data_IF_045963991200
#
_entry.id   IF_045963991200
#
_cell.length_a   1.000
_cell.length_b   1.000
_cell.length_c   1.000
_cell.angle_alpha   90.00
_cell.angle_beta   90.00
_cell.angle_gamma   90.00
#
_symmetry.space_group_name_H-M   'P 1'
#
loop_
_entity.id
_entity.type
_entity.pdbx_description
1 polymer ?
#
# COMPACT_ATOMS: atom_id res chain seq x y z
N UNK A 1 19.23 -15.66 16.70
CA UNK A 1 17.81 -16.77 17.02
C UNK A 1 17.01 -16.03 17.93
N UNK A 2 15.93 -14.93 17.23
CA UNK A 2 14.92 -14.87 17.33
C UNK A 2 14.01 -15.36 16.44
N UNK A 3 12.71 -16.27 17.89
CA UNK A 3 11.87 -17.41 16.86
C UNK A 3 10.54 -16.07 16.15
N UNK A 4 10.79 -15.57 15.32
CA UNK A 4 9.90 -14.70 14.49
C UNK A 4 8.67 -16.04 14.22
N UNK A 5 8.01 -16.19 14.90
CA UNK A 5 6.67 -16.98 14.27
C UNK A 5 5.73 -15.58 13.15
N UNK A 6 6.11 -15.96 12.03
CA UNK A 6 5.57 -15.44 10.78
C UNK A 6 4.26 -16.52 10.55
N UNK A 7 3.28 -15.43 10.44
CA UNK A 7 1.96 -16.66 10.48
C UNK A 7 1.68 -16.60 9.09
N UNK A 8 1.29 -18.35 8.69
CA UNK A 8 0.94 -18.87 7.52
C UNK A 8 -0.43 -17.68 8.00
N UNK A 9 -0.73 -17.47 6.45
CA UNK A 9 -1.77 -16.79 6.26
C UNK A 9 -3.03 -17.11 6.89
N UNK A 10 -4.07 -16.38 8.13
CA UNK A 10 -4.51 -17.57 8.95
C UNK A 10 -5.48 -17.54 8.37
N UNK A 11 -6.11 -19.26 8.43
CA UNK A 11 -7.10 -19.85 8.02
C UNK A 11 -8.42 -18.88 7.90
N UNK A 12 -8.19 -17.69 8.35
CA UNK A 12 -9.91 -16.46 8.71
C UNK A 12 -9.43 -15.75 7.45
N UNK A 13 -8.21 -15.42 7.01
CA UNK A 13 -7.88 -14.25 5.97
C UNK A 13 -8.01 -14.91 4.38
N UNK A 14 -8.28 -16.62 4.38
CA UNK A 14 -8.25 -17.29 3.16
C UNK A 14 -9.48 -17.62 2.59
N UNK A 15 -10.51 -17.42 4.02
CA UNK A 15 -11.75 -17.36 4.02
C UNK A 15 -12.70 -16.43 4.13
N UNK A 16 -11.68 -15.05 4.15
CA UNK A 16 -12.27 -14.21 4.18
C UNK A 16 -12.30 -13.50 3.05
N UNK A 17 -10.87 -13.58 1.89
CA UNK A 17 -10.88 -13.71 1.09
C UNK A 17 -12.07 -14.60 0.01
N UNK A 18 -12.21 -15.44 -0.01
CA UNK A 18 -12.79 -16.31 -0.59
C UNK A 18 -14.29 -15.82 -0.94
N UNK A 19 -14.75 -15.60 0.68
CA UNK A 19 -15.95 -14.78 0.63
C UNK A 19 -16.16 -13.81 0.13
N UNK A 20 -15.42 -12.52 -0.15
CA UNK A 20 -15.31 -11.29 -0.78
C UNK A 20 -15.19 -11.23 -2.28
N UNK A 21 -14.62 -12.43 -2.97
CA UNK A 21 -14.81 -12.64 -4.25
C UNK A 21 -16.00 -13.44 -4.90
N UNK A 22 -16.65 -14.13 -3.57
CA UNK A 22 -17.82 -14.59 -4.43
C UNK A 22 -18.99 -13.23 -4.19
N UNK A 23 -18.59 -12.41 -3.07
CA UNK A 23 -19.85 -11.12 -3.10
C UNK A 23 -19.61 -10.20 -4.55
N UNK A 24 -18.19 -9.94 -5.08
CA UNK A 24 -17.85 -8.94 -5.67
C UNK A 24 -18.12 -9.79 -7.45
N UNK A 25 -17.99 -10.98 -7.53
CA UNK A 25 -18.57 -11.93 -8.28
C UNK A 25 -20.04 -11.50 -8.46
N UNK A 26 -21.07 -11.72 -7.59
CA UNK A 26 -22.42 -11.23 -7.36
C UNK A 26 -22.18 -10.15 -8.01
N UNK A 27 -21.50 -9.24 -7.21
CA UNK A 27 -21.90 -8.07 -7.36
C UNK A 27 -21.74 -7.36 -8.95
N UNK A 28 -20.75 -8.02 -9.42
CA UNK A 28 -20.28 -7.60 -11.09
C UNK A 28 -21.28 -8.30 -11.86
N UNK A 29 -21.52 -9.57 -11.71
CA UNK A 29 -22.56 -10.36 -12.55
C UNK A 29 -24.34 -9.48 -12.40
N UNK A 30 -24.55 -9.10 -11.12
CA UNK A 30 -26.08 -8.46 -10.70
C UNK A 30 -25.87 -6.76 -11.39
N UNK A 31 -24.90 -6.51 -11.13
CA UNK A 31 -24.48 -5.09 -11.86
C UNK A 31 -25.07 -4.80 -13.11
N UNK A 32 -24.17 -5.77 -14.10
CA UNK A 32 -24.36 -5.97 -15.44
C UNK A 32 -25.72 -5.90 -15.90
N UNK A 33 -26.54 -7.22 -15.10
CA UNK A 33 -27.80 -7.65 -15.35
C UNK A 33 -28.74 -6.38 -15.09
N UNK A 34 -28.72 -5.57 -13.95
CA UNK A 34 -29.69 -4.38 -13.56
C UNK A 34 -29.01 -3.21 -14.56
N UNK A 35 -28.22 -3.35 -14.96
CA UNK A 35 -27.38 -2.32 -15.47
C UNK A 35 -27.05 -0.89 -14.50
N UNK A 36 -26.97 -0.87 -13.34
CA UNK A 36 -25.87 -0.77 -12.63
C UNK A 36 -24.72 -0.10 -12.53
N UNK A 37 -24.07 0.98 -12.82
CA UNK A 37 -22.87 1.17 -12.49
C UNK A 37 -22.58 1.52 -10.91
N UNK A 38 -23.79 1.97 -10.00
CA UNK A 38 -22.76 1.96 -8.66
C UNK A 38 -22.51 0.38 -8.06
N UNK A 39 -23.29 -0.73 -8.83
CA UNK A 39 -22.95 -1.88 -8.03
C UNK A 39 -21.62 -2.05 -9.00
N UNK A 40 -21.26 -1.74 -10.11
CA UNK A 40 -19.78 -2.30 -10.68
C UNK A 40 -19.00 -1.55 -10.28
N UNK A 41 -19.15 0.07 -9.84
CA UNK A 41 -18.22 0.39 -9.00
C UNK A 41 -17.88 0.13 -7.15
N UNK A 42 -19.28 -0.14 -6.86
CA UNK A 42 -18.97 -1.43 -5.45
C UNK A 42 -18.12 -2.77 -5.52
N UNK A 43 -18.86 -3.31 -6.94
CA UNK A 43 -17.90 -4.46 -6.92
C UNK A 43 -15.97 -3.53 -6.76
N UNK A 44 -15.65 -3.01 -7.75
CA UNK A 44 -14.41 -2.86 -8.41
C UNK A 44 -13.26 -2.40 -6.90
N UNK A 45 -14.24 -1.41 -5.84
CA UNK A 45 -13.84 -0.91 -4.80
C UNK A 45 -13.07 -2.71 -3.98
N UNK A 46 -13.98 -3.93 -4.34
CA UNK A 46 -14.07 -4.56 -3.16
C UNK A 46 -13.37 -5.57 -3.98
N UNK A 47 -12.91 -5.55 -5.24
CA UNK A 47 -11.79 -5.72 -5.85
C UNK A 47 -10.71 -5.41 -5.78
N UNK A 48 -10.44 -4.23 -5.43
CA UNK A 48 -9.06 -3.36 -5.36
C UNK A 48 -8.50 -4.26 -3.73
N UNK A 49 -10.03 -3.86 -3.03
CA UNK A 49 -9.22 -4.75 -1.70
C UNK A 49 -9.24 -6.04 -1.57
N UNK A 50 -9.61 -7.20 -2.63
CA UNK A 50 -8.81 -8.36 -2.51
C UNK A 50 -7.90 -8.34 -3.07
N UNK A 51 -7.40 -7.53 -4.42
CA UNK A 51 -6.03 -6.88 -5.00
C UNK A 51 -5.11 -6.87 -3.74
N UNK A 52 -5.14 -5.89 -3.13
CA UNK A 52 -4.17 -5.66 -2.16
C UNK A 52 -3.75 -6.62 -1.24
N UNK A 53 -4.84 -7.77 -0.53
CA UNK A 53 -4.58 -8.60 0.36
C UNK A 53 -4.01 -10.50 -0.85
N UNK A 54 -4.23 -10.35 -1.87
CA UNK A 54 -3.73 -11.05 -2.76
C UNK A 54 -2.24 -11.08 -2.86
N UNK A 55 -1.89 -9.64 -3.22
CA UNK A 55 -0.62 -9.42 -3.98
C UNK A 55 0.32 -8.72 -1.97
N UNK A 56 -0.43 -8.88 -1.06
CA UNK A 56 0.21 -9.22 0.63
C UNK A 56 0.91 -10.20 0.23
N UNK A 57 0.12 -11.32 0.33
CA UNK A 57 -0.08 -12.81 0.24
C UNK A 57 1.02 -13.69 -1.00
N UNK A 58 0.59 -13.05 -2.05
CA UNK A 58 1.75 -13.34 -3.08
C UNK A 58 3.26 -12.71 -2.97
N UNK A 59 3.25 -11.71 -2.84
CA UNK A 59 4.84 -10.86 -2.52
C UNK A 59 5.24 -11.07 -1.07
N UNK A 60 4.72 -12.14 -0.33
CA UNK A 60 5.49 -12.29 1.07
C UNK A 60 6.26 -13.69 0.09
N UNK A 61 5.17 -14.65 -0.50
CA UNK A 61 5.78 -16.33 -1.26
C UNK A 61 7.01 -15.54 -2.18
N UNK A 62 6.68 -14.66 -2.81
CA UNK A 62 7.72 -14.12 -3.75
C UNK A 62 9.01 -13.77 -3.74
N UNK A 63 8.70 -12.47 -2.13
CA UNK A 63 10.08 -12.20 -1.53
C UNK A 63 10.69 -12.69 -0.60
N UNK A 64 10.00 -14.67 -0.57
CA UNK A 64 10.92 -15.77 0.25
C UNK A 64 11.84 -16.27 -0.75
N UNK A 65 11.68 -15.67 -2.35
CA UNK A 65 12.57 -16.93 -2.93
C UNK A 65 14.05 -16.45 -3.10
N UNK A 66 14.95 -17.37 -2.58
CA UNK A 66 16.22 -16.78 -2.69
C UNK A 66 16.88 -15.99 -3.69
N UNK A 67 18.02 -15.49 -2.78
CA UNK A 67 18.67 -14.63 -4.60
C UNK A 67 19.37 -15.44 -4.93
N UNK A 68 19.82 -14.85 -6.64
CA UNK A 68 20.40 -15.68 -7.42
C UNK A 68 21.83 -14.68 -8.18
N UNK A 69 22.40 -15.17 -8.83
CA UNK A 69 23.64 -14.22 -9.00
C UNK A 69 23.21 -13.23 -10.21
N UNK A 70 21.61 -13.78 -10.77
CA UNK A 70 20.94 -12.85 -12.25
C UNK A 70 20.40 -11.46 -11.29
N UNK A 71 19.95 -11.80 -9.88
CA UNK A 71 18.81 -11.40 -8.77
C UNK A 71 19.61 -11.26 -7.75
N UNK A 72 20.56 -10.29 -7.16
CA UNK A 72 21.37 -10.08 -5.93
C UNK A 72 20.67 -10.00 -4.89
N UNK A 73 19.17 -8.74 -5.04
CA UNK A 73 18.38 -8.56 -4.17
C UNK A 73 16.84 -9.47 -3.81
N UNK A 74 17.54 -11.22 -4.84
CA UNK A 74 16.03 -11.50 -4.92
C UNK A 74 14.74 -11.42 -5.93
N UNK A 75 13.74 -11.54 -5.16
CA UNK A 75 12.38 -10.97 -5.65
C UNK A 75 11.77 -9.84 -4.95
N UNK A 76 12.34 -8.84 -3.74
CA UNK A 76 11.63 -8.20 -3.28
C UNK A 76 10.80 -7.34 -3.98
N UNK A 77 11.47 -6.75 -4.61
CA UNK A 77 11.11 -5.63 -6.33
C UNK A 77 9.68 -6.05 -6.87
N UNK A 78 9.15 -7.46 -6.81
CA UNK A 78 8.05 -8.22 -7.56
C UNK A 78 7.11 -7.71 -6.79
N UNK A 79 6.62 -7.17 -5.38
CA UNK A 79 5.69 -6.55 -4.59
C UNK A 79 5.55 -5.75 -5.33
N UNK A 80 6.26 -4.61 -5.20
CA UNK A 80 6.22 -2.99 -5.87
C UNK A 80 5.64 -3.65 -7.48
N UNK A 81 6.22 -4.03 -8.33
CA UNK A 81 5.84 -3.70 -9.41
C UNK A 81 4.68 -4.75 -9.89
N UNK A 82 3.87 -5.42 -8.69
CA UNK A 82 2.51 -6.45 -8.92
C UNK A 82 1.54 -5.16 -8.63
N UNK A 83 1.96 -4.38 -7.79
CA UNK A 83 1.08 -3.50 -6.76
C UNK A 83 0.69 -2.16 -8.09
N UNK A 84 2.15 -2.21 -8.71
CA UNK A 84 2.02 -1.07 -9.76
C UNK A 84 1.36 -1.56 -11.10
N UNK A 85 0.99 -1.98 -11.67
CA UNK A 85 0.35 -2.80 -12.14
C UNK A 85 -1.13 -3.14 -11.93
N UNK A 86 -1.31 -3.44 -11.05
CA UNK A 86 -2.70 -3.57 -10.19
C UNK A 86 -3.32 -2.07 -10.38
N UNK A 87 -2.57 -1.17 -9.68
CA UNK A 87 -3.15 -0.02 -9.86
C UNK A 87 -3.06 0.72 -11.25
N UNK A 88 -2.67 0.49 -12.36
CA UNK A 88 -2.64 0.71 -13.88
C UNK A 88 -3.94 0.59 -14.23
N UNK A 89 -4.05 -1.33 -13.93
CA UNK A 89 -5.63 -1.84 -14.51
C UNK A 89 -6.55 -1.34 -14.00
N UNK A 90 -6.95 -1.16 -12.09
CA UNK A 90 -7.85 -0.40 -12.08
C UNK A 90 -8.41 1.33 -12.22
N UNK A 91 -7.11 2.10 -12.52
CA UNK A 91 -6.84 3.34 -12.59
C UNK A 91 -8.01 3.15 -13.90
N UNK A 92 -7.34 2.06 -14.86
CA UNK A 92 -8.11 2.19 -16.75
C UNK A 92 -9.82 2.04 -16.34
N UNK A 93 -10.18 1.06 -15.87
CA UNK A 93 -11.14 0.42 -15.28
C UNK A 93 -12.41 1.42 -14.31
N UNK A 94 -11.82 1.78 -13.26
CA UNK A 94 -12.82 3.03 -13.00
C UNK A 94 -12.76 4.43 -13.46
N UNK A 95 -11.22 4.74 -14.50
CA UNK A 95 -11.75 5.80 -15.40
C UNK A 95 -12.82 5.13 -16.40
N UNK A 96 -12.54 4.12 -16.77
CA UNK A 96 -13.91 4.04 -17.70
C UNK A 96 -15.55 4.40 -17.06
N UNK A 97 -15.24 3.27 -15.64
CA UNK A 97 -16.93 3.53 -14.69
C UNK A 97 -17.16 5.07 -15.06
N UNK A 98 -16.34 5.91 -14.37
CA UNK A 98 -16.61 6.98 -13.90
C UNK A 98 -16.98 7.85 -15.30
N UNK A 99 -16.34 7.69 -16.40
CA UNK A 99 -16.80 8.12 -18.08
C UNK A 99 -17.89 7.86 -18.53
N UNK A 100 -18.42 6.50 -18.54
CA UNK A 100 -19.98 6.05 -17.99
C UNK A 100 -20.77 6.33 -17.70
N UNK A 101 -20.24 6.72 -16.82
CA UNK A 101 -21.39 7.09 -15.52
C UNK A 101 -21.73 8.53 -15.53
N UNK A 102 -20.52 9.51 -16.32
CA UNK A 102 -21.05 10.83 -16.51
C UNK A 102 -21.90 11.18 -17.95
N UNK A 103 -21.65 10.00 -18.64
CA UNK A 103 -22.55 10.14 -20.36
C UNK A 103 -23.59 9.38 -19.98
N UNK A 104 -24.31 8.76 -18.74
CA UNK A 104 -25.31 8.14 -18.41
C UNK A 104 -26.18 9.29 -17.98
N UNK A 105 -25.50 10.04 -16.95
CA UNK A 105 -25.89 11.13 -15.95
C UNK A 105 -26.80 12.50 -17.30
N UNK A 106 -26.43 12.44 -18.24
CA UNK A 106 -27.20 13.08 -19.40
C UNK A 106 -28.04 12.21 -19.90
N UNK A 107 -27.66 10.76 -20.14
CA UNK A 107 -28.90 10.08 -20.78
C UNK A 107 -29.23 8.97 -19.42
N UNK A 108 -30.02 8.73 -18.81
CA UNK A 108 -30.32 7.83 -18.06
C UNK A 108 -30.97 6.74 -18.20
N UNK A 109 -30.17 5.35 -18.33
CA UNK A 109 -30.92 4.03 -18.47
C UNK A 109 -31.81 4.02 -17.64
N UNK A 110 -32.95 3.09 -17.87
CA UNK A 110 -33.54 1.89 -16.60
C UNK A 110 -32.89 1.24 -16.15
N UNK A 111 -32.45 1.24 -14.62
CA UNK A 111 -32.33 0.51 -13.52
C UNK A 111 -32.98 -0.34 -13.31
N UNK A 112 -32.32 -1.83 -12.85
CA UNK A 112 -33.50 -2.42 -12.08
C UNK A 112 -33.55 -2.22 -10.53
N UNK A 113 -34.41 -1.38 -10.11
CA UNK A 113 -34.26 -0.66 -8.83
C UNK A 113 -34.32 -1.64 -7.74
N UNK A 114 -35.26 -3.23 -7.61
CA UNK A 114 -35.23 -4.15 -6.96
C UNK A 114 -34.14 -4.48 -6.74
N UNK A 115 -33.65 -5.38 -7.98
CA UNK A 115 -32.48 -6.24 -8.03
C UNK A 115 -31.32 -5.42 -7.48
N UNK A 116 -30.84 -4.12 -7.80
CA UNK A 116 -30.34 -3.27 -7.04
C UNK A 116 -30.38 -2.99 -5.67
N UNK A 117 -31.60 -3.00 -4.97
CA UNK A 117 -31.94 -2.69 -3.49
C UNK A 117 -31.05 -4.33 -2.62
N UNK A 118 -31.43 -5.60 -3.28
CA UNK A 118 -31.81 -6.70 -2.76
C UNK A 118 -29.95 -6.91 -3.06
N UNK A 119 -28.97 -6.62 -3.98
CA UNK A 119 -27.84 -7.18 -4.08
C UNK A 119 -26.96 -6.21 -3.59
N UNK A 120 -27.04 -4.91 -2.99
CA UNK A 120 -26.58 -3.84 -1.99
C UNK A 120 -27.12 -3.87 -0.87
N UNK A 121 -28.73 -4.23 -1.04
CA UNK A 121 -28.80 -4.72 0.99
C UNK A 121 -27.42 -6.11 1.33
N UNK A 122 -27.10 -7.03 0.23
CA UNK A 122 -26.27 -8.36 0.75
C UNK A 122 -24.88 -7.42 1.09
N UNK A 123 -24.61 -6.30 0.27
CA UNK A 123 -22.82 -5.83 0.28
C UNK A 123 -23.37 -5.34 1.73
N UNK A 124 -24.09 -4.47 2.23
CA UNK A 124 -24.03 -3.68 3.42
C UNK A 124 -24.18 -4.56 4.35
N UNK A 125 -24.87 -6.00 4.40
CA UNK A 125 -25.11 -6.48 5.57
C UNK A 125 -24.01 -7.33 5.95
N UNK A 126 -22.80 -7.61 4.60
CA UNK A 126 -21.69 -7.91 4.74
C UNK A 126 -20.54 -7.36 5.49
N UNK A 127 -20.85 -5.83 4.91
CA UNK A 127 -19.75 -4.86 5.32
C UNK A 127 -19.90 -4.35 6.40
N UNK A 128 -21.44 -4.20 6.90
CA UNK A 128 -21.88 -3.36 8.17
C UNK A 128 -20.92 -4.96 9.42
N UNK A 129 -21.36 -5.92 9.23
CA UNK A 129 -20.61 -7.00 9.87
C UNK A 129 -19.99 -6.88 10.42
N UNK A 130 -18.83 -7.01 9.30
CA UNK A 130 -17.21 -7.17 9.16
C UNK A 130 -16.99 -5.59 10.40
N UNK A 131 -17.79 -4.19 10.03
CA UNK A 131 -17.77 -3.49 10.69
C UNK A 131 -17.81 -3.50 12.18
N UNK A 132 -18.65 -4.20 12.64
CA UNK A 132 -19.22 -4.30 13.87
C UNK A 132 -18.32 -5.57 14.69
N UNK A 133 -17.95 -6.19 13.85
CA UNK A 133 -16.62 -7.08 14.64
C UNK A 133 -15.37 -6.69 14.88
N UNK A 134 -14.94 -5.66 14.02
CA UNK A 134 -13.84 -5.26 13.89
C UNK A 134 -13.92 -4.18 15.32
N UNK A 135 -15.24 -3.73 15.34
CA UNK A 135 -15.00 -2.38 16.51
C UNK A 135 -14.48 -2.76 17.77
N UNK A 136 -14.51 -4.18 18.58
CA UNK A 136 -14.35 -4.22 19.92
C UNK A 136 -12.71 -4.61 19.77
N UNK A 137 -12.13 -4.65 18.67
CA UNK A 137 -11.00 -4.67 18.12
C UNK A 137 -10.28 -3.45 17.82
N UNK A 138 -10.79 -2.42 17.41
CA UNK A 138 -10.42 -0.81 16.74
C UNK A 138 -9.43 -0.40 18.13
N UNK A 139 -10.82 0.06 19.39
CA UNK A 139 -9.92 0.07 20.60
C UNK A 139 -8.22 -0.13 20.75
N UNK A 140 -7.87 -1.11 20.79
CA UNK A 140 -6.74 -2.18 21.30
C UNK A 140 -5.45 -1.92 20.49
N UNK A 141 -5.69 -1.97 19.14
CA UNK A 141 -4.52 -1.87 18.06
C UNK A 141 -4.72 -0.95 17.05
N UNK A 142 -3.45 -0.34 16.92
CA UNK A 142 -3.73 0.65 15.65
C UNK A 142 -3.79 0.26 14.39
N UNK A 143 -3.59 -1.13 14.07
CA UNK A 143 -3.86 -2.00 12.87
C UNK A 143 -5.62 -2.31 12.69
N UNK A 144 -5.70 -3.14 13.75
CA UNK A 144 -7.52 -2.89 13.93
C UNK A 144 -7.86 -1.83 13.70
N UNK A 145 -7.34 -0.84 13.91
CA UNK A 145 -8.03 0.61 13.93
C UNK A 145 -8.12 1.07 12.64
N UNK A 146 -7.17 0.91 12.10
CA UNK A 146 -7.39 1.12 10.26
C UNK A 146 -8.22 0.26 9.75
N UNK A 147 -8.37 -0.88 10.28
CA UNK A 147 -8.88 -2.32 9.36
C UNK A 147 -10.35 -2.02 9.60
N UNK A 148 -10.62 -1.50 10.86
CA UNK A 148 -12.16 -0.83 11.30
C UNK A 148 -12.85 0.02 10.22
N UNK A 149 -11.93 1.10 10.09
CA UNK A 149 -12.36 2.14 9.51
C UNK A 149 -12.16 2.24 8.09
N UNK A 150 -11.55 1.36 7.33
CA UNK A 150 -11.58 0.98 5.96
C UNK A 150 -13.12 0.32 5.94
N UNK A 151 -13.47 -0.83 6.65
CA UNK A 151 -14.32 -1.58 6.71
C UNK A 151 -15.84 -0.69 6.78
N UNK A 152 -15.75 -0.05 7.63
CA UNK A 152 -16.72 1.36 7.90
C UNK A 152 -16.87 2.11 6.90
N UNK A 153 -15.99 2.56 5.69
CA UNK A 153 -15.92 3.29 4.46
C UNK A 153 -16.84 2.53 3.63
N UNK A 154 -16.59 0.93 3.51
CA UNK A 154 -17.12 -0.26 2.59
C UNK A 154 -18.80 -0.05 2.89
N UNK A 155 -19.26 0.08 4.14
CA UNK A 155 -20.35 0.02 4.73
C UNK A 155 -21.43 1.21 4.21
N UNK A 156 -20.39 2.62 4.73
CA UNK A 156 -21.03 3.77 4.06
C UNK A 156 -21.38 3.90 2.95
N UNK A 157 -20.37 3.70 1.83
CA UNK A 157 -20.66 2.92 0.60
C UNK A 157 -21.68 2.29 -0.01
N UNK A 158 -22.06 1.26 0.37
CA UNK A 158 -22.76 0.01 0.30
C UNK A 158 -24.07 0.70 1.15
N UNK A 159 -23.77 1.78 1.78
CA UNK A 159 -25.42 2.23 2.43
C UNK A 159 -25.38 3.31 1.51
N UNK A 160 -24.70 3.96 1.00
CA UNK A 160 -25.25 5.28 -0.61
C UNK A 160 -25.80 4.44 -1.38
N UNK A 161 -25.35 3.18 -1.87
CA UNK A 161 -26.32 2.47 -2.83
C UNK A 161 -26.98 1.68 -2.51
N UNK A 162 -27.71 1.22 -1.72
CA UNK A 162 -29.08 0.82 -0.86
C UNK A 162 -29.65 2.27 -1.30
N UNK A 163 -29.74 3.14 -0.76
CA UNK A 163 -30.63 4.18 -0.36
C UNK A 163 -30.88 4.93 -2.05
N UNK A 164 -29.45 4.99 -2.66
CA UNK A 164 -29.94 5.25 -4.23
C UNK A 164 -31.11 4.09 -4.73
N UNK A 165 -30.58 3.24 -4.46
CA UNK A 165 -31.87 1.80 -5.41
C UNK A 165 -32.99 1.90 -4.79
N UNK A 166 -33.12 1.95 -3.47
CA UNK A 166 -34.73 2.19 -2.62
C UNK A 166 -35.39 3.76 -3.46
N UNK A 167 -34.20 4.54 -3.33
CA UNK A 167 -35.03 6.04 -4.37
C UNK A 167 -35.68 5.59 -5.60
N UNK A 168 -34.53 4.69 -6.43
CA UNK A 168 -34.70 4.47 -7.51
C UNK A 168 -36.23 3.40 -7.29
N UNK A 169 -36.22 2.94 -7.05
CA UNK A 169 -37.25 1.74 -7.34
C UNK A 169 -38.66 2.52 -6.99
N UNK A 170 -38.79 3.51 -5.87
CA UNK A 170 -40.00 4.43 -5.55
C UNK A 170 -40.29 4.96 -6.61
N UNK A 171 -38.99 6.03 -7.22
CA UNK A 171 -39.84 7.27 -8.07
C UNK A 171 -39.27 6.99 -9.16
N UNK A 172 -38.33 6.00 -9.94
CA UNK A 172 -37.75 6.18 -11.33
C UNK A 172 -36.66 6.78 -11.34
N UNK A 173 -36.16 7.38 -10.60
CA UNK A 173 -35.30 8.30 -10.58
C UNK A 173 -33.58 7.75 -10.76
N UNK A 174 -33.96 6.95 -12.34
CA UNK A 174 -32.54 6.23 -12.36
C UNK A 174 -31.29 7.25 -12.23
N UNK A 175 -31.30 8.42 -12.59
CA UNK A 175 -29.91 9.23 -12.38
C UNK A 175 -29.19 9.21 -11.22
N UNK A 176 -29.97 8.54 -10.51
CA UNK A 176 -28.88 8.63 -9.09
C UNK A 176 -28.56 7.56 -9.56
N UNK A 177 -27.76 6.33 -9.95
CA UNK A 177 -27.35 5.27 -10.44
C UNK A 177 -25.95 6.12 -10.56
N UNK A 178 -26.39 6.78 -11.61
CA UNK A 178 -25.03 7.31 -12.30
C UNK A 178 -24.26 8.47 -11.03
N UNK A 179 -25.18 9.30 -10.28
CA UNK A 179 -24.82 10.32 -9.17
C UNK A 179 -23.92 8.86 -8.54
N UNK A 180 -24.71 8.56 -8.11
CA UNK A 180 -23.77 7.16 -6.93
C UNK A 180 -22.30 6.62 -7.35
N UNK A 181 -22.72 6.17 -8.70
CA UNK A 181 -21.61 5.60 -9.08
C UNK A 181 -20.12 6.85 -9.56
N UNK A 182 -20.30 7.74 -9.86
CA UNK A 182 -19.29 8.69 -9.69
C UNK A 182 -18.85 9.27 -8.64
N UNK A 183 -19.57 9.65 -7.28
CA UNK A 183 -19.00 9.86 -6.18
C UNK A 183 -18.23 8.71 -5.48
N UNK A 184 -18.85 7.19 -5.56
CA UNK A 184 -17.84 6.04 -5.46
C UNK A 184 -16.32 5.88 -6.74
N UNK A 185 -16.61 6.36 -7.75
CA UNK A 185 -15.55 6.12 -8.44
C UNK A 185 -14.52 7.46 -8.33
N UNK A 186 -14.79 8.53 -7.86
CA UNK A 186 -13.87 9.92 -7.46
C UNK A 186 -13.20 9.40 -6.61
N UNK A 187 -13.49 8.87 -5.12
CA UNK A 187 -13.32 8.30 -3.98
C UNK A 187 -12.34 7.19 -4.34
N UNK A 188 -12.52 6.06 -5.47
CA UNK A 188 -11.26 5.11 -5.59
C UNK A 188 -10.67 5.61 -6.39
N UNK A 189 -10.69 6.77 -7.48
CA UNK A 189 -9.44 7.02 -8.12
C UNK A 189 -8.60 7.81 -7.61
N UNK A 190 -8.96 8.33 -6.25
CA UNK A 190 -8.17 8.95 -4.96
C UNK A 190 -6.83 8.39 -4.39
N UNK A 191 -7.52 7.41 -3.95
CA UNK A 191 -7.20 6.01 -3.58
C UNK A 191 -5.78 5.01 -4.69
N UNK A 192 -6.25 4.98 -5.72
CA UNK A 192 -5.64 4.26 -6.36
C UNK A 192 -4.49 4.75 -7.03
N UNK A 193 -5.15 6.50 -6.97
CA UNK A 193 -3.80 7.55 -7.48
C UNK A 193 -2.79 7.13 -6.44
N UNK A 194 -2.86 7.79 -4.93
CA UNK A 194 -1.88 7.82 -4.21
C UNK A 194 -1.14 6.17 -4.13
N UNK A 195 -1.83 5.19 -3.98
CA UNK A 195 -0.91 4.17 -4.55
C UNK A 195 -0.06 3.81 -5.34
N UNK A 196 -0.43 4.00 -6.66
CA UNK A 196 0.24 4.21 -7.89
C UNK A 196 1.37 5.27 -7.70
N UNK A 197 1.12 6.74 -6.98
CA UNK A 197 2.45 7.31 -6.22
C UNK A 197 3.39 6.78 -5.95
N UNK A 198 3.21 5.90 -4.46
CA UNK A 198 3.91 5.35 -3.71
C UNK A 198 4.80 4.15 -4.53
N UNK A 199 4.13 3.33 -5.03
CA UNK A 199 4.36 2.50 -5.96
C UNK A 199 5.44 3.15 -6.69
N UNK A 200 5.44 4.05 -7.91
CA UNK A 200 6.60 4.46 -8.44
C UNK A 200 7.39 5.15 -7.87
N UNK A 201 7.22 6.08 -6.56
CA UNK A 201 8.26 6.51 -5.68
C UNK A 201 9.39 5.49 -5.40
N UNK A 202 8.47 3.85 -5.02
CA UNK A 202 9.57 3.10 -4.55
C UNK A 202 10.25 2.32 -6.00
N UNK A 203 9.47 1.98 -6.88
CA UNK A 203 10.63 1.90 -8.42
C UNK A 203 11.89 2.65 -8.36
N UNK A 204 11.35 4.14 -8.11
CA UNK A 204 12.54 5.21 -7.98
C UNK A 204 13.31 5.21 -7.21
N UNK A 205 13.56 4.34 -6.45
CA UNK A 205 14.28 4.58 -5.20
C UNK A 205 14.06 5.75 -4.36
N UNK A 206 13.03 6.33 -4.37
CA UNK A 206 13.15 7.15 -3.44
C UNK A 206 13.14 6.88 -1.74
N UNK A 207 13.08 7.82 -0.95
CA UNK A 207 13.39 7.35 0.40
C UNK A 207 11.71 7.56 0.74
N UNK A 208 11.72 6.13 1.43
CA UNK A 208 10.64 5.50 2.04
C UNK A 208 9.75 6.95 2.96
N UNK A 209 8.38 7.02 3.06
CA UNK A 209 7.55 8.00 3.41
C UNK A 209 7.98 8.35 5.05
N UNK A 210 8.17 7.21 5.33
CA UNK A 210 7.63 7.11 6.98
C UNK A 210 9.68 7.39 7.79
N UNK A 211 10.53 7.97 6.31
CA UNK A 211 11.80 8.27 6.94
C UNK A 211 12.18 9.37 6.99
N UNK A 212 12.38 10.41 7.47
CA UNK A 212 12.45 11.94 7.37
C UNK A 212 14.55 11.42 7.12
N UNK A 213 14.74 12.11 6.11
CA UNK A 213 15.79 11.92 5.51
C UNK A 213 16.82 12.78 6.50
N UNK A 214 16.28 14.26 6.64
CA UNK A 214 17.21 14.93 7.26
C UNK A 214 17.25 14.36 8.88
N UNK A 215 16.45 13.75 9.35
CA UNK A 215 16.88 13.49 10.56
C UNK A 215 17.77 12.18 10.80
N UNK A 216 17.75 11.53 9.80
CA UNK A 216 18.60 10.47 9.78
C UNK A 216 20.38 10.85 9.37
N UNK A 217 20.56 12.47 8.66
CA UNK A 217 21.62 12.49 8.40
C UNK A 217 22.60 13.24 9.25
N UNK A 218 21.22 13.80 10.57
CA UNK A 218 21.35 14.50 11.56
C UNK A 218 21.88 14.09 12.79
N UNK A 219 20.92 12.95 13.01
CA UNK A 219 21.33 11.46 14.17
C UNK A 219 22.81 10.98 13.35
N UNK A 220 22.99 10.82 12.55
CA UNK A 220 24.47 10.39 12.68
C UNK A 220 25.49 11.02 12.39
N UNK A 221 25.67 12.23 12.33
CA UNK A 221 26.33 13.11 12.39
C UNK A 221 26.61 13.82 13.92
N UNK A 222 25.63 13.06 14.72
CA UNK A 222 25.84 13.05 15.88
C UNK A 222 26.50 12.36 17.35
N UNK A 223 27.09 10.83 16.18
CA UNK A 223 27.96 9.88 16.44
C UNK A 223 29.12 9.66 16.87
N UNK A 224 29.58 9.73 18.19
CA UNK A 224 30.86 9.45 18.47
C UNK A 224 31.78 9.11 17.44
N UNK A 225 32.51 9.93 16.78
CA UNK A 225 33.63 9.49 15.87
C UNK A 225 32.92 9.50 14.30
N UNK A 226 32.03 9.99 14.17
CA UNK A 226 31.46 10.67 12.59
C UNK A 226 31.61 11.91 12.65
N UNK A 227 32.56 12.31 10.94
CA UNK A 227 32.69 14.07 11.08
C UNK A 227 31.66 14.62 9.68
N UNK A 228 31.78 13.73 9.09
CA UNK A 228 30.78 13.96 7.56
C UNK A 228 30.42 13.11 6.75
N UNK A 229 29.30 13.27 6.80
CA UNK A 229 28.51 12.19 5.69
C UNK A 229 27.69 12.53 4.28
N UNK A 230 28.41 11.79 3.30
CA UNK A 230 28.52 11.94 2.03
C UNK A 230 27.63 10.65 1.03
N UNK A 231 27.34 10.89 0.18
CA UNK A 231 26.40 10.38 -0.45
C UNK A 231 25.55 9.24 0.31
N UNK A 232 24.65 10.01 1.01
CA UNK A 232 23.99 9.27 1.61
C UNK A 232 22.58 8.69 0.37
N UNK A 233 22.57 7.09 0.15
CA UNK A 233 21.11 6.84 -0.24
C UNK A 233 20.35 6.24 0.08
N UNK A 234 19.05 6.55 0.79
CA UNK A 234 17.98 5.44 1.14
C UNK A 234 16.94 5.46 0.55
N UNK A 235 16.59 4.01 0.66
CA UNK A 235 15.62 3.02 -0.43
C UNK A 235 15.02 1.84 0.08
N UNK A 236 14.22 1.39 -0.32
CA UNK A 236 13.46 0.40 -0.18
C UNK A 236 13.14 -0.79 -1.02
N UNK A 237 13.50 -2.34 -1.18
CA UNK A 237 13.11 -3.05 -1.79
C UNK A 237 12.01 -3.84 -1.71
N UNK A 238 11.18 -4.18 -0.78
CA UNK A 238 9.97 -4.23 -0.43
C UNK A 238 9.11 -3.62 0.70
N UNK A 239 8.33 -3.63 1.24
CA UNK A 239 7.65 -3.20 2.83
C UNK A 239 8.59 -3.15 3.82
N UNK A 240 9.18 -4.22 4.05
CA UNK A 240 10.34 -4.61 5.13
C UNK A 240 11.22 -4.75 4.67
N UNK A 241 11.91 -4.36 3.71
CA UNK A 241 13.26 -4.21 3.06
C UNK A 241 13.69 -2.90 2.62
N UNK A 242 14.56 -1.71 4.24
CA UNK A 242 14.72 -0.38 4.02
C UNK A 242 16.46 -0.93 3.63
N UNK A 243 17.18 0.35 3.06
CA UNK A 243 18.43 -0.02 2.40
C UNK A 243 19.14 1.37 2.82
N UNK A 244 20.30 1.14 3.07
CA UNK A 244 21.00 2.70 3.42
C UNK A 244 22.71 2.32 2.77
N UNK A 245 22.81 3.69 2.07
CA UNK A 245 24.25 3.28 1.54
C UNK A 245 24.85 4.86 2.19
N UNK A 246 25.98 4.79 2.34
CA UNK A 246 26.91 6.13 2.41
C UNK A 246 27.82 6.15 2.58
N UNK A 247 28.71 7.15 2.63
CA UNK A 247 30.18 7.47 2.84
C UNK A 247 30.30 8.11 4.10
N UNK A 248 31.06 7.38 4.96
CA UNK A 248 31.18 8.26 6.41
C UNK A 248 32.95 8.86 6.70
N UNK A 249 33.00 9.94 6.68
CA UNK A 249 34.37 10.53 6.82
C UNK A 249 34.50 10.27 8.57
N UNK A 250 35.07 9.76 9.18
CA UNK A 250 35.44 9.32 10.45
C UNK A 250 37.01 10.14 10.92
N UNK A 251 37.02 9.92 12.64
CA UNK A 251 38.24 10.53 13.11
C UNK A 251 38.98 9.10 13.02
N UNK A 252 40.50 9.75 13.20
CA UNK A 252 41.45 8.78 13.17
C UNK A 252 41.25 7.79 14.32
N UNK A 253 40.65 6.49 13.69
CA UNK A 253 40.07 5.30 14.48
C UNK A 253 40.85 4.34 14.37
N UNK A 254 41.40 3.24 15.33
CA UNK A 254 42.07 2.24 15.29
C UNK A 254 40.96 1.33 14.89
N UNK A 255 41.29 0.10 14.65
CA UNK A 255 40.46 -1.25 14.12
C UNK A 255 39.05 -1.54 15.03
N UNK A 256 39.54 -1.56 16.60
CA UNK A 256 38.48 -2.06 17.86
C UNK A 256 37.69 -1.29 17.72
N UNK A 257 38.07 0.42 17.24
CA UNK A 257 36.95 1.80 17.69
C UNK A 257 36.03 1.81 16.41
N UNK A 258 36.42 1.48 14.91
CA UNK A 258 35.56 1.56 13.88
C UNK A 258 34.99 0.21 14.01
N UNK A 259 35.07 -1.22 14.45
CA UNK A 259 34.18 -2.15 14.34
C UNK A 259 33.18 -1.99 15.32
N UNK A 260 33.44 -1.05 16.93
CA UNK A 260 32.64 -0.43 17.34
C UNK A 260 31.69 0.30 16.76
N UNK A 261 32.05 1.09 16.34
CA UNK A 261 31.28 2.68 15.49
C UNK A 261 30.46 2.32 14.49
N UNK A 262 30.98 1.35 13.33
CA UNK A 262 29.83 0.66 12.32
C UNK A 262 28.54 -0.42 13.24
N UNK A 263 29.12 -0.72 13.74
CA UNK A 263 28.06 -1.77 14.82
C UNK A 263 27.13 -0.83 15.95
N UNK A 264 27.27 0.07 16.19
CA UNK A 264 26.20 1.00 16.86
C UNK A 264 25.39 2.15 15.52
N UNK A 265 26.16 2.11 14.30
CA UNK A 265 25.44 3.23 13.88
C UNK A 265 24.70 1.89 13.14
N UNK A 266 25.02 0.48 12.84
CA UNK A 266 23.92 -0.86 12.29
C UNK A 266 22.49 -0.51 13.48
N UNK A 267 23.08 -0.50 14.68
CA UNK A 267 21.84 -1.24 15.25
C UNK A 267 21.45 0.24 15.47
N UNK A 268 21.52 1.59 15.66
CA UNK A 268 20.75 2.21 15.98
C UNK A 268 19.64 2.34 14.65
N UNK A 269 20.27 2.39 13.02
CA UNK A 269 19.63 2.91 11.75
C UNK A 269 18.73 1.64 11.98
N UNK A 270 18.51 0.67 12.76
CA UNK A 270 17.37 -0.55 12.47
C UNK A 270 16.82 -0.23 13.55
N UNK A 271 16.99 0.07 15.11
CA UNK A 271 16.09 -0.19 16.07
C UNK A 271 15.55 1.63 15.80
N UNK A 272 15.88 2.58 14.79
CA UNK A 272 15.04 3.64 15.22
C UNK A 272 14.53 3.76 13.89
N UNK A 273 15.04 3.27 12.72
CA UNK A 273 14.76 3.77 11.53
C UNK A 273 13.96 2.93 10.54
N UNK A 274 14.09 1.49 11.39
CA UNK A 274 14.25 -0.21 10.52
C UNK A 274 14.73 -0.17 9.54
N UNK A 275 15.59 0.54 9.46
CA UNK A 275 16.78 0.21 8.27
C UNK A 275 18.00 -0.56 8.35
N UNK A 276 17.30 -2.02 7.65
CA UNK A 276 17.93 -3.40 7.95
C UNK A 276 19.10 -4.19 7.26
N UNK A 277 19.35 -3.25 5.51
CA UNK A 277 20.18 -3.27 5.03
C UNK A 277 21.29 -2.06 5.07
N UNK A 278 22.67 -2.25 5.71
CA UNK A 278 23.30 -0.68 5.28
C UNK A 278 24.96 -1.54 5.15
N UNK A 279 25.50 -0.59 3.76
CA UNK A 279 26.52 -0.63 3.16
C UNK A 279 26.92 0.97 3.29
N UNK A 280 27.89 1.26 4.50
CA UNK A 280 28.63 2.16 4.72
C UNK A 280 30.20 1.99 4.68
N UNK A 281 30.72 2.55 3.59
CA UNK A 281 32.18 3.33 3.45
C UNK A 281 32.85 4.35 4.48
N UNK A 282 33.62 3.61 5.41
CA UNK A 282 33.80 4.89 6.46
C UNK A 282 35.57 5.04 5.92
N UNK A 283 36.01 6.24 6.12
CA UNK A 283 37.55 6.61 5.66
C UNK A 283 37.63 8.03 6.63
N UNK A 284 39.01 7.74 7.02
CA UNK A 284 39.56 8.83 7.71
C UNK A 284 39.79 9.52 6.95
N UNK A 285 40.19 11.44 7.82
CA UNK A 285 40.39 12.24 6.83
C UNK A 285 41.87 11.43 6.39
N UNK A 286 42.46 11.11 6.83
CA UNK A 286 44.00 10.90 5.99
C UNK A 286 44.01 9.54 5.02
N UNK A 287 43.21 9.05 5.00
CA UNK A 287 42.38 8.24 4.39
C UNK A 287 42.31 8.32 2.82
N UNK A 288 41.34 9.29 3.15
CA UNK A 288 40.55 10.18 2.05
C UNK A 288 41.18 11.09 1.40
N UNK A 289 42.65 11.67 1.83
CA UNK A 289 43.10 12.55 0.97
C UNK A 289 44.29 11.47 0.53
N UNK A 290 44.45 10.16 0.93
CA UNK A 290 45.63 9.45 0.07
C UNK A 290 44.63 8.84 -0.99
N UNK A 291 43.58 8.40 -0.66
CA UNK A 291 42.97 8.04 -2.05
C UNK A 291 42.47 8.83 -2.58
N UNK A 292 42.68 10.07 -2.37
CA UNK A 292 42.08 11.05 -3.60
C UNK A 292 40.57 10.96 -3.91
N UNK A 293 39.96 10.97 -2.54
CA UNK A 293 38.35 10.73 -2.49
C UNK A 293 37.42 11.62 -2.54
N UNK A 294 37.72 12.30 -3.76
CA UNK A 294 36.93 13.60 -3.86
C UNK A 294 35.21 12.90 -4.54
N UNK A 295 34.31 13.49 -3.28
CA UNK A 295 32.93 13.32 -3.61
C UNK A 295 32.42 13.95 -4.17
N UNK A 296 33.08 14.03 -5.18
CA UNK A 296 31.87 15.31 -6.28
C UNK A 296 30.56 14.68 -6.82
N UNK A 297 30.40 13.37 -6.83
CA UNK A 297 29.10 13.21 -7.22
C UNK A 297 27.92 13.36 -5.76
N UNK A 298 28.55 13.68 -5.18
CA UNK A 298 27.57 13.30 -3.59
C UNK A 298 26.97 14.16 -3.58
N UNK A 299 26.30 15.81 -4.21
CA UNK A 299 25.11 16.50 -3.95
C UNK A 299 23.94 16.44 -4.60
#
# INVERSE_FOLDING_TARGET
>A
MAEHNHSTASKNLVWSIGINVIIVVFEILFGLLSRSFALISDALHNVTDIGSMILSLWGEKLADKPQTEKKTYGYKRAEILIAFVNGGVLLGVVGFVLVEAIIRLFKPEPVSGMTMVIVAGVALLGNGLATYLLQKGANKNLNLRSAWLHSLQDALFSLGVVVSAAIIYFTGWNWLDSLASIIISVFLLKEIFSILLETINMLMDSVPADINFAAVKSDLLTMFGVIEINDLHIWQTSSENILLSAHLKIKELNAEERIKLITNIQNFLEKQYHINHTTLQMVSAKEAEKLKLNCNHCN
#
